data_IF_219387835454
#
_entry.id   IF_219387835454
#
_cell.length_a   1.000
_cell.length_b   1.000
_cell.length_c   1.000
_cell.angle_alpha   90.00
_cell.angle_beta   90.00
_cell.angle_gamma   90.00
#
_symmetry.space_group_name_H-M   'P 1'
#
loop_
_entity.id
_entity.type
_entity.pdbx_description
1 polymer ?
#
# COMPACT_ATOMS: atom_id res chain seq x y z
N UNK A 1 17.79 -10.72 21.54
CA UNK A 1 17.02 -9.89 21.84
C UNK A 1 16.45 -8.86 20.95
N UNK A 2 14.95 -8.44 20.90
CA UNK A 2 14.65 -7.39 20.18
C UNK A 2 13.78 -6.16 21.41
N UNK A 3 14.52 -5.20 20.89
CA UNK A 3 14.74 -3.62 21.66
C UNK A 3 13.94 -2.80 21.67
N UNK A 4 13.21 -1.76 21.96
CA UNK A 4 12.29 -0.65 21.72
C UNK A 4 13.54 0.23 21.96
N UNK A 5 13.71 1.16 20.43
CA UNK A 5 14.71 2.49 20.56
C UNK A 5 14.08 3.64 20.49
N UNK A 6 13.06 4.24 20.90
CA UNK A 6 11.76 4.98 21.07
C UNK A 6 11.49 5.34 19.78
N UNK A 7 10.99 6.03 19.28
CA UNK A 7 9.97 5.78 18.16
C UNK A 7 10.13 7.17 17.03
N UNK A 8 9.38 6.55 15.56
CA UNK A 8 9.30 7.33 14.59
C UNK A 8 9.10 8.73 14.92
N UNK A 9 8.84 9.59 13.62
CA UNK A 9 7.74 10.61 14.07
C UNK A 9 6.51 10.34 13.42
N UNK A 10 5.33 11.00 13.82
CA UNK A 10 4.22 10.55 13.07
C UNK A 10 4.28 10.57 12.53
N UNK A 11 3.11 9.95 11.73
CA UNK A 11 3.13 9.84 10.08
C UNK A 11 1.44 9.26 10.22
N UNK A 12 0.90 9.82 8.78
CA UNK A 12 -0.44 9.47 8.65
C UNK A 12 -0.70 8.25 7.31
N UNK A 13 -1.24 7.40 7.89
CA UNK A 13 -1.93 6.24 6.75
C UNK A 13 -3.41 6.62 6.71
N UNK A 14 -3.35 6.77 5.75
CA UNK A 14 -4.81 6.38 4.75
C UNK A 14 -5.56 5.35 4.77
N UNK A 15 -6.41 5.13 5.61
CA UNK A 15 -7.12 3.82 5.84
C UNK A 15 -8.71 3.66 5.25
N UNK A 16 -9.88 3.24 5.40
CA UNK A 16 -10.85 3.08 4.79
C UNK A 16 -11.76 4.01 5.36
N UNK A 17 -11.40 4.01 6.83
CA UNK A 17 -12.07 5.48 8.05
C UNK A 17 -11.78 6.92 7.99
N UNK A 18 -10.62 7.04 6.96
CA UNK A 18 -9.75 8.15 6.60
C UNK A 18 -8.75 8.08 6.99
N UNK A 19 -7.69 9.38 6.82
CA UNK A 19 -6.60 9.49 7.55
C UNK A 19 -6.36 9.20 9.03
N UNK A 20 -5.44 8.44 9.72
CA UNK A 20 -5.16 7.86 10.95
C UNK A 20 -3.57 8.39 11.02
N UNK A 21 -3.84 9.04 12.06
CA UNK A 21 -2.27 9.57 13.23
C UNK A 21 -1.58 8.08 13.51
N UNK A 22 -0.16 7.49 12.85
CA UNK A 22 0.10 7.02 13.62
C UNK A 22 1.63 7.19 14.03
N UNK A 23 1.84 7.02 15.26
CA UNK A 23 3.91 6.60 15.82
C UNK A 23 4.24 5.41 16.04
N UNK A 24 5.01 4.94 14.57
CA UNK A 24 5.45 3.37 15.02
C UNK A 24 6.99 3.64 16.17
N UNK A 25 7.01 2.39 16.87
CA UNK A 25 8.18 2.35 17.44
C UNK A 25 8.94 2.00 16.82
N UNK A 26 10.63 2.42 17.27
CA UNK A 26 11.86 2.14 16.20
C UNK A 26 12.20 0.99 17.21
N UNK A 27 12.75 -0.39 16.40
CA UNK A 27 13.56 -1.51 17.04
C UNK A 27 14.36 -1.64 16.90
N UNK A 28 15.09 -1.96 17.84
CA UNK A 28 16.73 -2.56 17.30
C UNK A 28 16.70 -3.93 17.75
N UNK A 29 16.69 -4.70 16.62
CA UNK A 29 16.59 -6.05 16.24
C UNK A 29 17.74 -6.92 16.32
N UNK A 30 18.41 -7.10 17.64
CA UNK A 30 19.43 -7.50 18.15
C UNK A 30 19.84 -9.44 17.44
N UNK A 31 19.01 -10.23 17.14
CA UNK A 31 18.52 -11.72 16.94
C UNK A 31 19.55 -11.64 15.58
N UNK A 32 20.35 -12.93 15.39
CA UNK A 32 20.90 -12.92 14.49
C UNK A 32 20.87 -14.30 14.08
N UNK A 33 20.65 -14.56 12.75
CA UNK A 33 20.35 -15.35 12.07
C UNK A 33 21.35 -16.58 11.59
N UNK A 34 20.83 -17.70 12.35
CA UNK A 34 22.05 -18.92 12.70
C UNK A 34 22.42 -19.31 11.37
N UNK A 35 21.88 -19.18 9.87
CA UNK A 35 22.51 -20.59 9.08
C UNK A 35 23.41 -18.66 8.00
N UNK A 36 22.59 -17.99 8.24
CA UNK A 36 23.57 -16.39 7.30
C UNK A 36 24.63 -16.06 8.42
N UNK A 37 24.62 -15.60 9.32
CA UNK A 37 25.07 -15.64 10.21
C UNK A 37 24.90 -13.65 10.64
N UNK A 38 24.04 -12.62 9.81
CA UNK A 38 23.27 -11.65 9.71
C UNK A 38 22.38 -11.53 10.90
N UNK A 39 22.45 -10.20 10.22
CA UNK A 39 21.31 -9.42 11.58
C UNK A 39 19.98 -9.48 11.22
N UNK A 40 18.91 -10.21 11.80
CA UNK A 40 17.72 -10.20 11.46
C UNK A 40 16.85 -8.56 11.83
N UNK A 41 16.28 -8.23 10.93
CA UNK A 41 15.31 -7.24 11.31
C UNK A 41 14.12 -7.69 11.31
N UNK A 42 13.40 -6.70 12.25
CA UNK A 42 12.00 -6.52 12.78
C UNK A 42 11.20 -6.29 11.44
N UNK A 43 10.44 -6.59 11.34
CA UNK A 43 9.14 -6.04 10.30
C UNK A 43 7.93 -6.25 11.31
N UNK A 44 7.26 -5.34 11.41
CA UNK A 44 5.80 -5.38 11.02
C UNK A 44 4.96 -5.32 10.42
N UNK A 45 3.96 -6.58 10.59
CA UNK A 45 2.98 -7.25 9.98
C UNK A 45 1.47 -6.31 9.99
N UNK A 46 1.56 -5.50 10.61
CA UNK A 46 0.48 -4.68 11.06
C UNK A 46 0.77 -3.48 9.94
N UNK A 47 1.82 -2.58 10.30
CA UNK A 47 2.19 -1.43 10.13
C UNK A 47 3.50 -1.60 8.77
N UNK A 48 3.56 -2.02 7.38
CA UNK A 48 5.09 -1.91 6.82
C UNK A 48 5.50 -1.11 6.79
N UNK A 49 6.94 -0.75 6.70
CA UNK A 49 7.84 0.11 6.76
C UNK A 49 7.37 0.74 4.99
N UNK A 50 7.19 2.02 5.73
CA UNK A 50 6.65 2.79 4.69
C UNK A 50 5.59 2.62 3.89
N UNK A 51 4.15 2.23 4.48
CA UNK A 51 2.95 2.08 4.59
C UNK A 51 2.23 3.53 4.56
N UNK A 52 2.15 4.28 3.65
CA UNK A 52 1.18 5.50 3.58
C UNK A 52 -0.42 5.39 3.75
N UNK A 53 -0.80 3.92 3.33
CA UNK A 53 -2.40 3.47 2.62
C UNK A 53 -2.18 1.80 3.35
N UNK A 54 -3.64 1.77 3.45
CA UNK A 54 -3.70 0.55 3.70
C UNK A 54 -3.89 -0.41 2.26
N UNK A 55 -3.46 -1.52 1.85
CA UNK A 55 -3.70 -2.50 1.27
C UNK A 55 -5.52 -2.32 0.36
N UNK A 56 -6.04 -2.48 1.08
CA UNK A 56 -7.62 -2.31 0.75
C UNK A 56 -7.64 -0.54 0.27
N UNK A 57 -7.58 0.46 0.17
CA UNK A 57 -7.32 1.08 -0.19
C UNK A 57 -6.28 1.52 -1.61
N UNK A 58 -5.39 0.64 -1.89
CA UNK A 58 -4.48 0.76 -2.77
C UNK A 58 -5.48 -0.26 -4.02
N UNK A 59 -6.14 -1.40 -3.12
CA UNK A 59 -7.33 -1.75 -4.23
C UNK A 59 -8.63 -1.32 -4.85
N UNK A 60 -9.14 -0.69 -4.08
CA UNK A 60 -10.15 0.45 -4.58
C UNK A 60 -9.94 1.85 -4.99
N UNK A 61 -9.29 2.62 -4.77
CA UNK A 61 -8.20 3.80 -5.37
C UNK A 61 -8.88 3.55 -6.66
N UNK A 62 -7.92 2.39 -7.63
CA UNK A 62 -8.40 2.45 -9.49
C UNK A 62 -9.75 2.34 -9.79
N UNK A 63 -10.80 2.18 -8.83
CA UNK A 63 -11.96 1.33 -9.49
C UNK A 63 -12.69 3.05 -10.23
N UNK A 64 -12.76 4.07 -9.40
CA UNK A 64 -13.32 5.12 -10.20
C UNK A 64 -12.57 5.72 -11.35
N UNK A 65 -11.39 5.46 -11.56
CA UNK A 65 -10.71 5.29 -12.67
C UNK A 65 -11.52 4.66 -14.06
N UNK A 66 -11.37 3.60 -13.54
CA UNK A 66 -12.57 2.39 -14.25
C UNK A 66 -13.99 3.43 -15.43
N UNK A 67 -14.11 3.74 -14.00
CA UNK A 67 -15.63 4.51 -13.95
C UNK A 67 -15.52 6.06 -14.82
N UNK A 68 -14.46 6.16 -15.09
CA UNK A 68 -14.22 7.95 -16.11
C UNK A 68 -14.20 8.69 -15.40
N UNK A 69 -14.11 8.71 -13.58
CA UNK A 69 -13.16 9.47 -12.93
C UNK A 69 -11.45 10.03 -13.71
N UNK A 70 -11.62 11.06 -13.90
CA UNK A 70 -9.99 11.82 -14.46
C UNK A 70 -9.21 11.94 -13.19
N UNK A 71 -7.84 11.42 -13.54
CA UNK A 71 -7.11 11.50 -12.27
C UNK A 71 -6.85 12.97 -11.76
N UNK A 72 -7.16 14.13 -12.44
CA UNK A 72 -7.23 15.63 -12.26
C UNK A 72 -8.64 15.60 -10.76
N UNK A 73 -9.32 14.80 -11.22
CA UNK A 73 -10.59 15.15 -9.91
C UNK A 73 -10.37 13.92 -8.61
N UNK A 74 -9.56 13.08 -8.74
CA UNK A 74 -9.27 12.08 -7.20
C UNK A 74 -9.37 13.59 -6.68
N UNK A 75 -8.90 14.50 -6.23
CA UNK A 75 -8.12 15.23 -4.64
C UNK A 75 -9.58 15.74 -4.90
N UNK A 76 -10.37 16.73 -5.61
CA UNK A 76 -11.37 16.83 -5.19
C UNK A 76 -12.51 16.08 -5.11
N UNK A 77 -12.51 14.77 -5.64
CA UNK A 77 -13.87 13.83 -5.46
C UNK A 77 -13.70 13.03 -4.19
N UNK A 78 -12.17 13.05 -3.59
CA UNK A 78 -12.40 11.72 -2.50
C UNK A 78 -11.37 12.35 -1.28
N UNK A 79 -10.67 13.75 -1.57
CA UNK A 79 -10.13 14.35 -1.08
C UNK A 79 -10.87 14.14 0.62
N UNK A 80 -12.00 15.24 0.87
CA UNK A 80 -13.05 15.40 2.71
C UNK A 80 -13.24 14.20 2.53
N UNK A 81 -14.33 13.22 1.92
CA UNK A 81 -14.12 12.00 2.27
C UNK A 81 -13.43 11.19 2.96
N UNK A 82 -12.28 11.29 2.07
CA UNK A 82 -11.21 10.33 3.09
C UNK A 82 -10.44 10.74 4.44
N UNK A 83 -10.82 12.31 4.60
CA UNK A 83 -9.86 13.24 5.23
C UNK A 83 -8.82 13.89 4.93
N UNK A 84 -8.07 13.60 3.69
CA UNK A 84 -6.99 13.61 3.35
C UNK A 84 -6.55 13.39 2.08
N UNK A 85 -5.67 14.28 1.37
CA UNK A 85 -5.62 13.93 -0.22
C UNK A 85 -4.10 13.87 -0.14
N UNK A 86 -3.43 13.53 0.64
CA UNK A 86 -2.14 13.12 0.24
C UNK A 86 -1.66 11.81 -0.09
N UNK A 87 -2.94 10.77 -0.10
CA UNK A 87 -2.43 10.08 -1.43
C UNK A 87 -3.40 9.54 -2.27
N UNK A 88 -3.72 10.63 -2.92
CA UNK A 88 -4.57 11.09 -4.33
C UNK A 88 -4.31 11.59 -4.79
N UNK A 89 -2.91 11.74 -5.33
CA UNK A 89 -2.35 12.52 -6.21
C UNK A 89 -1.91 11.99 -7.75
N UNK A 90 -2.54 12.69 -8.87
CA UNK A 90 -2.55 12.38 -9.74
C UNK A 90 -1.49 11.32 -9.96
N UNK A 91 0.25 11.62 -9.75
CA UNK A 91 0.94 10.39 -9.83
C UNK A 91 1.07 8.92 -9.32
N UNK A 92 0.18 9.27 -7.80
CA UNK A 92 0.02 7.98 -7.53
C UNK A 92 -1.62 7.46 -7.68
N UNK A 93 -2.22 8.39 -8.30
CA UNK A 93 -3.28 7.35 -8.90
C UNK A 93 -2.65 6.66 -10.46
N UNK A 94 -1.59 7.21 -11.28
CA UNK A 94 -1.49 6.80 -12.23
C UNK A 94 -0.27 5.40 -11.96
N UNK A 95 0.34 5.45 -11.43
CA UNK A 95 1.08 4.36 -10.53
C UNK A 95 0.12 3.08 -10.62
N UNK A 96 -1.01 2.80 -9.80
CA UNK A 96 -2.12 2.17 -9.27
C UNK A 96 -2.70 1.58 -10.75
N UNK A 97 -2.70 2.49 -11.36
CA UNK A 97 -3.77 2.46 -12.68
C UNK A 97 -3.00 1.86 -14.02
N UNK A 98 -1.51 1.81 -13.79
CA UNK A 98 -0.36 1.10 -14.38
C UNK A 98 -0.09 -0.33 -13.70
N UNK A 99 -0.39 -1.10 -12.50
CA UNK A 99 -0.11 -2.21 -12.21
C UNK A 99 -1.43 -2.79 -12.57
N UNK A 100 -2.79 -1.95 -12.45
CA UNK A 100 -3.93 -2.90 -13.15
C UNK A 100 -3.83 -3.40 -14.53
N UNK A 101 -2.79 -2.14 -15.49
CA UNK A 101 -2.81 -2.31 -16.92
C UNK A 101 -1.73 -3.63 -16.91
N UNK A 102 -0.58 -3.61 -16.11
CA UNK A 102 -0.01 -5.15 -16.22
C UNK A 102 -0.81 -6.68 -16.02
N UNK A 103 -1.36 -6.44 -14.76
CA UNK A 103 -2.11 -7.17 -13.97
C UNK A 103 -3.16 -7.77 -15.52
N UNK A 104 -4.26 -6.75 -16.10
CA UNK A 104 -4.83 -7.10 -16.89
C UNK A 104 -4.07 -7.79 -18.11
N UNK A 105 -2.80 -7.23 -18.65
CA UNK A 105 -2.25 -8.17 -19.84
C UNK A 105 -1.77 -9.17 -19.48
N UNK A 106 -1.12 -9.80 -18.28
CA UNK A 106 -0.77 -10.69 -17.55
C UNK A 106 -1.77 -12.09 -17.86
N UNK A 107 -3.16 -11.70 -17.84
CA UNK A 107 -4.38 -12.36 -17.26
C UNK A 107 -4.66 -12.68 -18.79
N UNK A 108 -4.51 -11.28 -20.06
CA UNK A 108 -5.11 -11.48 -21.20
C UNK A 108 -4.07 -12.69 -22.09
N UNK A 109 -2.54 -12.78 -21.28
CA UNK A 109 -1.65 -13.87 -22.06
C UNK A 109 -1.46 -15.18 -21.59
N UNK A 110 -2.49 -15.38 -20.52
CA UNK A 110 -2.46 -16.59 -20.10
C UNK A 110 -2.62 -17.61 -20.61
N UNK A 111 -1.75 -18.81 -20.53
CA UNK A 111 -2.56 -20.20 -21.10
C UNK A 111 -3.38 -20.74 -20.22
N UNK A 112 -4.56 -21.10 -21.39
CA UNK A 112 -6.01 -21.63 -21.19
C UNK A 112 -5.79 -23.16 -20.99
N UNK A 113 -4.88 -23.51 -21.65
CA UNK A 113 -5.07 -25.19 -22.63
C UNK A 113 -5.52 -26.20 -21.42
N UNK A 114 -4.84 -26.11 -20.31
CA UNK A 114 -5.40 -26.66 -18.84
C UNK A 114 -6.81 -26.66 -18.05
N UNK A 115 -7.30 -25.60 -18.32
CA UNK A 115 -8.91 -25.04 -17.41
C UNK A 115 -9.51 -25.47 -18.48
N UNK A 116 -10.38 -26.01 -17.89
CA UNK A 116 -11.54 -26.54 -18.40
C UNK A 116 -13.11 -25.50 -17.90
N UNK A 117 -13.54 -24.75 -19.02
CA UNK A 117 -14.06 -23.53 -19.22
C UNK A 117 -15.56 -24.11 -19.44
N UNK A 118 -16.67 -24.07 -18.64
CA UNK A 118 -17.44 -24.37 -19.06
C UNK A 118 -18.77 -23.51 -19.09
#
# INVERSE_FOLDING_TARGET
MVVRNGYHQPQEVLTSAGAVEVTAPRVNDRRMDPETGTRRRFASSILPTWARKTSKITEVLPLPYLHGLSNGDFVPALGQFLGSAKALSGPVITKLTEQWKAEQRAFAEQDLSGVDYV
#
